data_IF_474181298075
#
_entry.id   IF_474181298075
#
_cell.length_a   1.000
_cell.length_b   1.000
_cell.length_c   1.000
_cell.angle_alpha   90.00
_cell.angle_beta   90.00
_cell.angle_gamma   90.00
#
_symmetry.space_group_name_H-M   'P 1'
#
loop_
_entity.id
_entity.type
_entity.pdbx_description
1 polymer ?
#
# COMPACT_ATOMS: atom_id res chain seq x y z
N UNK A 1 -17.06 7.98 -11.66
CA UNK A 1 -15.83 8.91 -11.70
C UNK A 1 -14.93 9.13 -11.46
N UNK A 2 -13.71 9.42 -12.07
CA UNK A 2 -12.36 9.77 -11.43
C UNK A 2 -11.91 11.18 -11.45
N UNK A 3 -11.10 10.82 -10.06
CA UNK A 3 -10.63 12.09 -9.73
C UNK A 3 -9.33 11.84 -9.58
N UNK A 4 -7.99 12.87 -9.71
CA UNK A 4 -7.05 12.76 -9.69
C UNK A 4 -6.85 12.91 -8.32
N UNK A 5 -6.06 12.30 -7.53
CA UNK A 5 -5.04 12.55 -5.78
C UNK A 5 -4.00 11.89 -6.03
N UNK A 6 -3.56 12.73 -4.59
CA UNK A 6 -1.88 12.83 -4.05
C UNK A 6 -2.29 11.18 -3.45
N UNK A 7 -1.11 10.55 -4.05
CA UNK A 7 -0.06 9.49 -3.52
C UNK A 7 0.47 9.51 -2.18
N UNK A 8 0.11 9.26 -0.72
CA UNK A 8 0.28 9.64 0.55
C UNK A 8 1.45 8.72 0.71
N UNK A 9 2.04 8.56 -0.12
CA UNK A 9 3.44 7.17 0.18
C UNK A 9 4.76 8.09 -0.94
N UNK A 10 4.77 8.10 -2.18
CA UNK A 10 4.92 9.07 -2.97
C UNK A 10 4.87 10.28 -3.28
N UNK A 11 4.15 10.72 -2.64
CA UNK A 11 3.61 11.89 -3.40
C UNK A 11 3.18 12.33 -4.98
N UNK A 12 3.72 11.46 -5.56
CA UNK A 12 2.77 11.44 -6.70
C UNK A 12 1.02 11.33 -7.70
N UNK A 13 0.87 12.28 -8.23
CA UNK A 13 -0.93 12.57 -8.42
C UNK A 13 -1.18 11.14 -8.86
N UNK A 14 -2.26 10.70 -9.20
CA UNK A 14 -2.85 9.23 -9.83
C UNK A 14 -4.26 9.52 -10.03
N UNK A 15 -4.37 8.82 -10.92
CA UNK A 15 -6.36 8.92 -11.00
C UNK A 15 -6.92 7.46 -10.43
N UNK A 16 -8.30 8.24 -9.37
CA UNK A 16 -8.52 7.25 -8.77
C UNK A 16 -10.12 6.92 -8.56
N UNK A 17 -10.89 5.87 -8.82
CA UNK A 17 -11.87 5.79 -9.06
C UNK A 17 -12.47 6.19 -7.59
N UNK A 18 -13.86 7.06 -7.80
CA UNK A 18 -14.20 7.76 -6.49
C UNK A 18 -15.29 6.67 -6.39
N UNK A 19 -15.62 5.60 -7.15
CA UNK A 19 -17.43 5.25 -7.08
C UNK A 19 -17.15 3.99 -5.92
N UNK A 20 -16.18 3.91 -5.40
CA UNK A 20 -16.30 2.68 -4.43
C UNK A 20 -16.40 3.61 -2.81
N UNK A 21 -16.76 2.34 -2.17
CA UNK A 21 -17.13 2.99 -0.26
C UNK A 21 -15.48 3.16 -0.13
N UNK A 22 -14.72 2.58 -0.48
CA UNK A 22 -13.37 3.11 -0.19
C UNK A 22 -12.31 3.60 -1.34
N UNK A 23 -11.83 4.74 -1.07
CA UNK A 23 -11.38 5.72 -1.69
C UNK A 23 -9.79 5.00 -1.86
N UNK A 24 -9.26 4.92 -2.63
CA UNK A 24 -7.65 4.35 -3.32
C UNK A 24 -7.06 5.35 -2.38
N UNK A 25 -5.46 5.53 -1.82
CA UNK A 25 -5.24 6.16 -1.39
C UNK A 25 -3.42 6.37 -1.43
N UNK A 26 -3.28 5.26 -2.42
CA UNK A 26 -1.43 4.66 -3.04
C UNK A 26 -1.62 4.58 -4.38
N UNK A 27 -1.07 5.38 -5.32
CA UNK A 27 -1.02 4.42 -6.59
C UNK A 27 -0.86 3.63 -6.57
N UNK A 28 -0.38 2.64 -7.89
CA UNK A 28 -0.36 1.57 -8.22
C UNK A 28 0.86 0.51 -7.80
N UNK A 29 1.77 1.71 -7.82
CA UNK A 29 3.16 1.09 -7.25
C UNK A 29 3.32 1.13 -5.60
N UNK A 30 3.27 2.15 -5.11
CA UNK A 30 2.70 2.33 -3.78
C UNK A 30 2.08 1.24 -2.97
N UNK A 31 0.74 0.54 -3.67
CA UNK A 31 0.25 -0.10 -3.54
C UNK A 31 0.51 -1.69 -3.67
N UNK A 32 0.93 -2.02 -4.32
CA UNK A 32 1.87 -2.96 -5.02
C UNK A 32 2.67 -3.69 -3.98
N UNK A 33 3.66 -2.29 -3.71
CA UNK A 33 4.79 -2.80 -2.89
C UNK A 33 4.55 -3.02 -1.12
N UNK A 34 3.16 -2.09 -0.88
CA UNK A 34 2.89 -2.54 0.23
C UNK A 34 2.61 -3.97 0.28
N UNK A 35 1.67 -4.52 -0.48
CA UNK A 35 0.80 -5.79 -0.80
C UNK A 35 2.23 -6.71 -0.83
N UNK A 36 3.12 -6.73 -1.05
CA UNK A 36 4.30 -7.57 -0.99
C UNK A 36 5.11 -7.61 0.17
N UNK A 37 4.98 -6.68 0.71
CA UNK A 37 5.37 -5.93 2.18
C UNK A 37 4.46 -6.96 3.01
N UNK A 38 3.10 -6.67 3.26
CA UNK A 38 2.55 -7.58 4.12
C UNK A 38 2.74 -9.08 3.96
N UNK A 39 2.30 -9.32 2.56
CA UNK A 39 2.59 -10.54 2.00
C UNK A 39 3.30 -11.34 2.46
N UNK A 40 4.80 -10.66 3.03
CA UNK A 40 6.35 -11.12 3.43
C UNK A 40 6.39 -10.95 4.62
N UNK A 41 5.79 -10.42 5.36
CA UNK A 41 5.25 -10.04 6.71
C UNK A 41 5.29 -11.28 7.83
N UNK A 42 4.50 -12.07 6.94
CA UNK A 42 4.58 -13.71 7.52
C UNK A 42 5.95 -14.53 7.44
N UNK A 43 6.87 -14.10 6.14
CA UNK A 43 7.98 -14.90 6.38
C UNK A 43 8.67 -14.47 7.29
N UNK A 44 8.66 -13.81 8.36
CA UNK A 44 8.93 -13.89 9.50
C UNK A 44 8.55 -14.60 10.60
N UNK A 45 9.55 -15.61 10.55
CA UNK A 45 9.75 -16.75 11.64
C UNK A 45 10.29 -16.50 12.77
N UNK A 46 9.37 -16.72 13.96
CA UNK A 46 9.63 -16.47 14.92
C UNK A 46 10.87 -16.70 15.55
N UNK A 47 11.61 -17.90 15.02
CA UNK A 47 13.06 -17.81 15.25
C UNK A 47 14.11 -16.75 14.80
N UNK A 48 13.59 -15.59 14.53
CA UNK A 48 14.49 -14.20 14.05
C UNK A 48 13.95 -13.16 15.23
N UNK A 49 13.10 -13.53 15.75
CA UNK A 49 12.88 -12.30 17.47
C UNK A 49 14.01 -12.87 18.23
N UNK A 50 15.11 -12.65 17.96
CA UNK A 50 16.38 -12.74 19.32
C UNK A 50 15.25 -12.08 20.50
N UNK A 51 15.16 -12.73 21.52
CA UNK A 51 15.07 -12.16 23.30
C UNK A 51 16.29 -12.01 23.69
N UNK A 52 16.77 -10.47 23.39
CA UNK A 52 17.99 -10.36 24.31
C UNK A 52 17.56 -9.71 25.74
#
# INVERSE_FOLDING_TARGET
MEKQIKCKDCGKDFLAKVSGRYTRKYCDKCSKKRKEEYENLHSVKFEDCDED
#
